data_IF_948986841778
#
_entry.id   IF_948986841778
#
_cell.length_a   1.000
_cell.length_b   1.000
_cell.length_c   1.000
_cell.angle_alpha   90.00
_cell.angle_beta   90.00
_cell.angle_gamma   90.00
#
_symmetry.space_group_name_H-M   'P 1'
#
loop_
_entity.id
_entity.type
_entity.pdbx_description
1 polymer ?
#
# COMPACT_ATOMS: atom_id res chain seq x y z
N UNK A 1 -50.19 -3.63 11.15
CA UNK A 1 -48.67 -2.77 11.03
C UNK A 1 -49.08 -1.44 10.89
N UNK A 2 -48.51 -0.65 11.60
CA UNK A 2 -48.49 0.83 11.93
C UNK A 2 -47.71 1.47 10.73
N UNK A 3 -48.36 2.73 10.58
CA UNK A 3 -47.38 3.47 9.64
C UNK A 3 -45.97 4.03 10.01
N UNK A 4 -45.47 3.32 11.32
CA UNK A 4 -44.27 4.02 11.52
C UNK A 4 -43.22 2.16 11.14
N UNK A 5 -43.76 1.06 11.60
CA UNK A 5 -43.07 -0.18 11.47
C UNK A 5 -42.75 -0.37 9.65
N UNK A 6 -43.82 0.39 8.80
CA UNK A 6 -43.50 0.36 7.43
C UNK A 6 -42.16 1.59 7.00
N UNK A 7 -42.52 2.39 7.61
CA UNK A 7 -41.51 3.62 7.20
C UNK A 7 -40.11 2.51 8.15
N UNK A 8 -39.72 2.52 9.42
CA UNK A 8 -38.70 1.34 9.82
C UNK A 8 -38.41 0.50 8.56
N UNK A 9 -39.27 -0.60 8.42
CA UNK A 9 -38.95 -1.52 7.39
C UNK A 9 -38.26 -0.87 6.50
N UNK A 10 -38.71 -0.22 5.69
CA UNK A 10 -38.20 0.63 4.53
C UNK A 10 -37.05 1.67 4.35
N UNK A 11 -36.62 2.09 5.90
CA UNK A 11 -35.67 2.56 6.38
C UNK A 11 -34.11 1.31 6.24
N UNK A 12 -34.20 0.36 7.09
CA UNK A 12 -33.65 -0.58 7.12
C UNK A 12 -33.19 -1.06 6.06
N UNK A 13 -34.46 -1.51 4.71
CA UNK A 13 -34.56 -1.88 3.71
C UNK A 13 -33.22 -1.32 2.68
N UNK A 14 -33.35 0.19 2.68
CA UNK A 14 -32.55 1.24 2.02
C UNK A 14 -31.63 1.45 2.73
N UNK A 15 -30.79 1.72 3.99
CA UNK A 15 -29.44 1.58 4.04
C UNK A 15 -28.91 -0.19 4.13
N UNK A 16 -29.55 -1.19 4.04
CA UNK A 16 -28.87 -2.52 4.07
C UNK A 16 -28.27 -2.12 2.51
N UNK A 17 -29.35 -1.74 1.96
CA UNK A 17 -29.25 -1.98 0.34
C UNK A 17 -27.85 -0.66 -0.50
N UNK A 18 -28.04 -0.19 0.37
CA UNK A 18 -27.04 1.31 0.15
C UNK A 18 -25.44 1.03 1.09
N UNK A 19 -25.57 0.11 2.52
CA UNK A 19 -24.33 -0.20 2.84
C UNK A 19 -23.72 -1.63 1.91
N UNK A 20 -24.43 -2.42 1.44
CA UNK A 20 -24.21 -3.56 0.13
C UNK A 20 -23.63 -3.18 -0.86
N UNK A 21 -24.17 -2.60 -1.53
CA UNK A 21 -23.94 -1.69 -2.50
C UNK A 21 -22.08 -0.66 -2.70
N UNK A 22 -22.55 -0.45 -1.43
CA UNK A 22 -21.30 0.36 -1.14
C UNK A 22 -19.71 -0.86 -1.02
N UNK A 23 -20.31 -1.51 -0.09
CA UNK A 23 -19.26 -2.78 0.29
C UNK A 23 -18.66 -3.18 -1.09
N UNK A 24 -19.75 -3.54 -1.77
CA UNK A 24 -19.67 -4.17 -3.17
C UNK A 24 -18.10 -3.54 -4.21
N UNK A 25 -18.99 -2.32 -3.70
CA UNK A 25 -18.09 -1.70 -5.00
C UNK A 25 -16.80 -1.08 -4.44
N UNK A 26 -16.55 -0.97 -3.31
CA UNK A 26 -15.03 -0.99 -2.19
C UNK A 26 -14.62 -1.98 -3.01
N UNK A 27 -15.16 -3.58 -2.44
CA UNK A 27 -14.48 -4.62 -3.24
C UNK A 27 -13.69 -5.08 -4.37
N UNK A 28 -14.13 -3.79 -5.69
CA UNK A 28 -14.51 -4.19 -6.79
C UNK A 28 -13.65 -3.52 -7.04
N UNK A 29 -13.17 -1.83 -6.64
CA UNK A 29 -12.06 -0.46 -6.60
C UNK A 29 -11.00 -0.33 -5.41
N UNK A 30 -10.20 -1.74 -4.71
CA UNK A 30 -9.58 -1.60 -3.30
C UNK A 30 -8.55 -0.44 -4.02
N UNK A 31 -8.42 0.21 -2.47
CA UNK A 31 -7.16 1.21 -2.64
C UNK A 31 -5.59 0.72 -2.92
N UNK A 32 -5.58 1.06 -3.37
CA UNK A 32 -3.95 0.76 -4.09
C UNK A 32 -2.59 1.11 -3.64
N UNK A 33 -1.70 0.55 -2.67
CA UNK A 33 -0.45 0.89 -2.57
C UNK A 33 0.37 -0.11 -2.48
N UNK A 34 1.37 0.96 -3.47
CA UNK A 34 2.58 0.28 -3.72
C UNK A 34 3.90 0.40 -2.53
N UNK A 35 3.94 -0.39 -2.04
CA UNK A 35 5.21 -0.33 -1.10
C UNK A 35 6.54 -0.74 -1.94
N UNK A 36 7.18 0.09 -1.56
CA UNK A 36 8.74 0.03 -1.97
C UNK A 36 9.85 0.17 -1.20
N UNK A 37 10.84 -1.09 -1.22
CA UNK A 37 11.81 -1.13 0.16
C UNK A 37 13.08 -0.87 -0.77
N UNK A 38 14.06 -0.09 -0.19
CA UNK A 38 15.29 0.55 -0.43
C UNK A 38 15.86 -0.94 0.42
N UNK A 39 16.99 -1.70 -0.70
CA UNK A 39 17.70 -3.01 -0.29
C UNK A 39 19.33 -2.17 -0.48
N UNK A 40 19.05 -1.47 -0.32
CA UNK A 40 20.93 -1.04 -0.73
C UNK A 40 21.97 -1.36 0.99
N UNK A 41 22.98 -0.95 1.25
CA UNK A 41 24.00 -1.71 1.86
C UNK A 41 23.28 -1.29 3.47
N UNK A 42 23.45 0.17 3.27
CA UNK A 42 22.69 1.77 4.13
C UNK A 42 21.40 0.63 4.95
N UNK A 43 20.71 0.13 4.51
CA UNK A 43 19.62 -1.09 5.30
C UNK A 43 19.82 -1.76 5.83
N UNK A 44 20.92 -2.63 5.42
CA UNK A 44 21.44 -4.27 6.56
C UNK A 44 21.09 -4.07 8.11
N UNK A 45 21.29 -3.10 9.21
CA UNK A 45 20.60 -2.58 10.41
C UNK A 45 19.03 -2.34 10.11
N UNK A 46 18.57 -2.60 9.39
CA UNK A 46 17.18 -1.61 9.45
C UNK A 46 16.17 -3.08 8.67
N UNK A 47 16.63 -4.18 7.93
CA UNK A 47 16.16 -4.99 7.17
C UNK A 47 15.22 -6.00 8.10
N UNK A 48 16.31 -6.10 9.52
CA UNK A 48 15.38 -7.74 10.20
C UNK A 48 13.96 -6.56 10.61
N UNK A 49 14.07 -5.12 10.89
CA UNK A 49 12.91 -4.62 11.56
C UNK A 49 11.44 -4.85 10.54
N UNK A 50 11.84 -4.50 8.83
CA UNK A 50 10.72 -4.35 8.15
C UNK A 50 10.00 -5.46 8.07
N UNK A 51 9.94 -6.89 8.91
CA UNK A 51 8.73 -7.55 8.55
C UNK A 51 7.81 -7.16 9.71
N UNK A 52 7.81 -6.52 10.68
CA UNK A 52 7.04 -5.50 11.80
C UNK A 52 6.45 -4.70 11.35
N UNK A 53 7.03 -3.51 10.26
CA UNK A 53 6.82 -2.12 9.52
C UNK A 53 5.54 -2.76 8.42
N UNK A 54 5.86 -3.64 7.37
CA UNK A 54 4.78 -4.02 6.58
C UNK A 54 3.75 -5.00 6.99
N UNK A 55 3.95 -5.48 8.22
CA UNK A 55 2.65 -5.97 9.04
C UNK A 55 1.95 -4.94 9.36
N UNK A 56 2.19 -3.70 9.86
CA UNK A 56 2.09 -2.68 10.62
C UNK A 56 1.16 -1.96 9.33
N UNK A 57 1.82 -2.09 8.35
CA UNK A 57 0.78 -1.21 6.79
C UNK A 57 -0.32 -2.33 6.14
N UNK A 58 -0.18 -3.47 6.72
CA UNK A 58 -1.51 -4.51 6.07
C UNK A 58 -2.64 -4.36 7.30
N UNK A 59 -3.22 -4.80 7.09
CA UNK A 59 -4.40 -4.41 7.48
C UNK A 59 -5.82 -3.97 7.42
N UNK A 60 -5.86 -3.02 6.40
CA UNK A 60 -6.82 -1.97 6.35
C UNK A 60 -8.22 -2.46 5.21
N UNK A 61 -9.04 -2.26 5.05
CA UNK A 61 -10.30 -2.83 4.95
C UNK A 61 -10.19 -2.44 3.20
N UNK A 62 -10.26 -3.12 2.01
CA UNK A 62 -10.32 -2.63 0.58
C UNK A 62 -9.05 -2.28 0.30
N UNK A 63 -7.88 -2.89 0.67
CA UNK A 63 -6.72 -2.75 0.28
C UNK A 63 -6.08 -3.75 -0.11
N UNK A 64 -5.36 -3.42 -1.66
CA UNK A 64 -4.14 -4.14 -1.73
C UNK A 64 -2.77 -3.63 -2.22
N UNK A 65 -2.27 -4.19 -2.00
CA UNK A 65 -0.87 -3.79 -1.97
C UNK A 65 0.16 -4.75 -3.09
N UNK A 66 0.85 -3.63 -4.11
CA UNK A 66 1.81 -4.20 -4.75
C UNK A 66 3.37 -3.97 -3.49
N UNK A 67 4.41 -4.42 -3.87
CA UNK A 67 5.09 -4.68 -3.31
C UNK A 67 6.91 -4.71 -4.24
N UNK A 68 7.67 -3.83 -4.19
CA UNK A 68 9.09 -3.89 -5.34
C UNK A 68 9.98 -3.46 -4.30
N UNK A 69 11.08 -3.48 -4.48
CA UNK A 69 12.43 -3.26 -3.83
C UNK A 69 13.15 -2.26 -5.46
N UNK A 70 14.16 -1.46 -4.26
CA UNK A 70 15.02 -0.72 -5.64
C UNK A 70 15.42 -1.39 -6.86
N UNK A 71 15.75 -2.86 -6.90
CA UNK A 71 16.03 -3.52 -7.56
C UNK A 71 15.33 -4.53 -8.59
N UNK A 72 14.23 -4.78 -8.06
CA UNK A 72 13.05 -5.51 -8.77
C UNK A 72 11.79 -5.51 -8.14
N UNK A 73 10.29 -5.62 -9.48
CA UNK A 73 9.65 -6.58 -8.42
C UNK A 73 9.04 -7.62 -7.63
N UNK A 74 9.04 -7.50 -6.36
CA UNK A 74 8.38 -8.98 -5.73
C UNK A 74 6.81 -9.44 -5.63
N UNK A 75 6.26 -8.61 -5.70
CA UNK A 75 5.07 -8.91 -6.58
C UNK A 75 3.93 -7.93 -6.82
N UNK A 76 2.95 -8.32 -7.35
CA UNK A 76 1.45 -7.32 -8.10
C UNK A 76 0.80 -7.13 -6.66
N UNK A 77 -0.57 -6.53 -7.09
CA UNK A 77 -1.53 -5.73 -6.07
C UNK A 77 -1.65 -7.13 -5.48
N UNK A 78 -1.81 -7.66 -3.95
CA UNK A 78 -2.04 -8.48 -3.37
C UNK A 78 -2.68 -7.91 -2.02
N UNK A 79 -3.70 -8.51 -1.25
CA UNK A 79 -4.07 -8.67 -0.02
C UNK A 79 -3.20 -8.24 1.27
N UNK A 80 -1.61 -8.84 0.80
CA UNK A 80 -0.88 -9.08 1.86
C UNK A 80 0.62 -8.80 0.98
N UNK A 81 1.58 -8.14 1.69
CA UNK A 81 3.08 -7.95 2.10
C UNK A 81 3.56 -9.16 1.85
N UNK A 82 3.88 -9.65 0.66
CA UNK A 82 5.20 -10.86 1.29
C UNK A 82 6.78 -10.53 1.02
N UNK A 83 7.38 -10.16 1.49
CA UNK A 83 8.37 -9.56 1.49
C UNK A 83 9.18 -10.88 0.61
N UNK A 84 9.16 -12.21 1.40
CA UNK A 84 10.18 -13.29 0.88
C UNK A 84 11.18 -12.77 1.98
N UNK A 85 12.34 -13.46 1.43
CA UNK A 85 13.92 -12.87 1.74
C UNK A 85 14.70 -11.64 1.15
N UNK A 86 15.11 -10.97 2.01
CA UNK A 86 15.28 -9.53 1.47
C UNK A 86 16.72 -9.68 2.11
N UNK A 87 17.67 -9.30 1.40
CA UNK A 87 19.09 -8.96 1.72
C UNK A 87 19.63 -7.81 1.09
N UNK A 88 20.51 -6.78 2.03
CA UNK A 88 21.18 -5.38 1.77
C UNK A 88 22.35 -5.89 0.28
N UNK A 89 22.06 -5.02 -0.56
CA UNK A 89 22.78 -5.41 -1.75
C UNK A 89 23.03 -4.17 -2.70
N UNK A 90 23.78 -3.77 -2.91
CA UNK A 90 24.61 -2.41 -3.72
C UNK A 90 24.38 -0.91 -3.05
N UNK A 91 24.98 -0.35 -3.93
CA UNK A 91 24.80 0.83 -3.30
C UNK A 91 23.25 1.29 -3.31
N UNK A 92 22.51 2.20 -2.29
CA UNK A 92 21.52 3.04 -2.56
C UNK A 92 21.69 3.93 -4.00
N UNK A 93 20.07 3.29 -5.03
CA UNK A 93 20.12 4.05 -6.37
C UNK A 93 18.89 4.02 -6.68
N UNK A 94 17.73 5.20 -6.28
CA UNK A 94 16.51 5.11 -6.50
C UNK A 94 15.81 5.85 -7.79
N UNK A 95 17.13 5.85 -8.65
CA UNK A 95 16.98 6.47 -10.01
C UNK A 95 15.95 5.53 -10.71
N UNK A 96 16.07 4.52 -10.91
CA UNK A 96 15.27 3.70 -11.79
C UNK A 96 14.24 3.55 -11.14
N UNK A 97 13.41 3.44 -10.25
CA UNK A 97 12.09 3.69 -9.23
C UNK A 97 11.47 4.85 -10.03
N UNK A 98 12.26 6.36 -9.97
CA UNK A 98 11.56 7.48 -10.31
C UNK A 98 11.35 7.52 -11.99
N UNK A 99 12.21 6.59 -12.32
CA UNK A 99 11.99 6.70 -14.00
C UNK A 99 10.91 6.22 -14.26
N UNK A 100 10.83 5.07 -13.41
CA UNK A 100 9.12 4.20 -13.84
C UNK A 100 7.85 5.03 -13.16
N UNK A 101 8.25 6.16 -12.78
CA UNK A 101 6.90 6.70 -12.12
C UNK A 101 6.01 7.32 -13.00
N UNK A 102 5.14 6.64 -13.38
CA UNK A 102 3.77 7.18 -13.99
C UNK A 102 3.92 5.84 -15.20
N UNK A 103 4.39 4.63 -14.72
CA UNK A 103 4.33 3.03 -15.12
C UNK A 103 3.81 2.08 -14.07
N UNK A 104 2.99 1.33 -14.54
CA UNK A 104 2.65 0.46 -14.08
C UNK A 104 3.84 -0.52 -13.31
N UNK A 105 3.87 -0.24 -11.63
CA UNK A 105 2.36 -0.12 -10.35
C UNK A 105 2.03 0.95 -10.32
N UNK A 106 2.84 2.28 -10.75
CA UNK A 106 3.25 3.66 -9.99
C UNK A 106 1.98 4.50 -10.48
N UNK A 107 1.49 4.47 -11.73
CA UNK A 107 0.37 4.35 -12.26
C UNK A 107 -0.89 4.51 -11.48
N UNK A 108 -1.32 2.84 -11.19
CA UNK A 108 -2.64 2.49 -10.39
C UNK A 108 -2.41 2.67 -8.85
N UNK A 109 -1.34 2.73 -8.22
CA UNK A 109 -0.91 3.29 -6.93
C UNK A 109 -1.62 4.48 -6.42
N UNK A 110 -3.00 4.46 -5.10
CA UNK A 110 -3.40 5.43 -4.54
C UNK A 110 -2.21 5.95 -4.11
N UNK A 111 -1.49 5.45 -3.14
CA UNK A 111 -0.23 5.49 -2.36
C UNK A 111 0.78 4.85 -2.30
N UNK A 112 1.79 6.25 -2.78
CA UNK A 112 3.60 4.98 -2.78
C UNK A 112 3.97 5.00 -1.36
N UNK A 113 4.34 4.31 -0.79
CA UNK A 113 5.18 4.49 0.27
C UNK A 113 6.56 3.85 -0.25
N UNK A 114 7.45 4.57 0.88
CA UNK A 114 9.21 4.21 0.35
C UNK A 114 9.49 3.92 1.77
N UNK A 115 10.20 2.31 2.29
CA UNK A 115 10.56 1.93 3.63
C UNK A 115 11.95 2.27 3.08
N UNK A 116 12.71 3.30 3.93
CA UNK A 116 14.53 3.66 3.55
C UNK A 116 15.18 3.86 4.82
N UNK A 117 16.09 3.99 5.42
CA UNK A 117 16.78 4.44 6.69
C UNK A 117 17.23 6.08 6.29
N UNK A 118 16.92 6.07 5.54
CA UNK A 118 17.12 8.05 4.88
C UNK A 118 15.98 8.49 5.03
N UNK A 119 15.87 10.33 5.23
CA UNK A 119 14.53 10.81 5.03
C UNK A 119 14.42 11.82 3.86
N UNK A 120 12.64 11.55 3.28
CA UNK A 120 13.04 12.33 2.32
C UNK A 120 13.18 13.16 1.56
N UNK A 121 13.99 14.12 2.45
CA UNK A 121 15.15 15.22 1.67
C UNK A 121 16.33 14.90 1.35
N UNK A 122 16.62 13.80 1.76
CA UNK A 122 17.98 13.55 1.48
C UNK A 122 17.87 12.39 0.17
N UNK A 123 16.71 11.44 -0.23
CA UNK A 123 16.45 10.80 -0.78
C UNK A 123 15.82 11.41 -2.40
N UNK A 124 15.48 12.95 -2.07
CA UNK A 124 15.13 13.71 -3.40
C UNK A 124 14.06 12.69 -4.32
N UNK A 125 13.18 12.11 -3.38
CA UNK A 125 11.90 11.47 -3.49
C UNK A 125 10.42 12.81 -4.04
N UNK A 126 9.48 11.96 -5.24
CA UNK A 126 8.57 12.54 -5.71
C UNK A 126 7.52 13.30 -4.05
N UNK A 127 7.12 14.34 -3.96
CA UNK A 127 6.50 14.62 -2.70
C UNK A 127 5.47 14.09 -2.55
N UNK A 128 4.80 13.12 -3.46
CA UNK A 128 3.38 12.02 -3.44
C UNK A 128 3.83 10.90 -2.55
N UNK A 129 5.55 10.65 -2.27
CA UNK A 129 5.92 9.12 -1.70
C UNK A 129 6.04 9.59 -0.11
N UNK A 130 5.46 8.67 0.61
CA UNK A 130 5.40 8.78 2.29
C UNK A 130 6.70 7.84 2.55
N UNK A 131 7.48 8.25 3.13
CA UNK A 131 8.92 7.64 3.17
C UNK A 131 8.56 7.09 5.05
N UNK A 132 8.98 6.26 5.26
CA UNK A 132 9.22 5.14 6.71
C UNK A 132 10.28 4.66 6.64
N UNK A 133 10.70 5.42 8.06
CA UNK A 133 12.08 5.38 8.45
C UNK A 133 12.26 4.06 9.79
N UNK A 134 12.60 2.87 9.42
CA UNK A 134 12.81 1.97 10.41
C UNK A 134 13.80 2.00 11.77
#
# INVERSE_FOLDING_TARGET
MGPLTRWLLLAVAAFGALAGSYHAYLRQTPHKVLVLIDTSFAMREALPRLPAILRSLEGQRYTVYALETDKAPIHDFSERLRPGRLDAYAPRNLDALKARAGKAPFDQADEVILVSNAGADELNVPARWRVIVP
#
